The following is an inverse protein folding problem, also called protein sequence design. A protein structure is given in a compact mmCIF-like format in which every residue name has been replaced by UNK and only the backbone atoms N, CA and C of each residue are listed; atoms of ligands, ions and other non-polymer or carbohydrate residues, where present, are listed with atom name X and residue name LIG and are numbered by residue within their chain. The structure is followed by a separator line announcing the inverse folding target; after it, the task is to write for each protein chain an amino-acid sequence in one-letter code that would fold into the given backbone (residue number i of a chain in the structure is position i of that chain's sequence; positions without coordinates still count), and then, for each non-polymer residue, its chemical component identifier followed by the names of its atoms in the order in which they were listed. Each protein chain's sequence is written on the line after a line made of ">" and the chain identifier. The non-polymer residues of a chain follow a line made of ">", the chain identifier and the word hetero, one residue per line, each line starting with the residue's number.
data_IF_367779865095
#
_entry.id   IF_367779865095
#
_cell.length_a   1.000
_cell.length_b   1.000
_cell.length_c   1.000
_cell.angle_alpha   90.00
_cell.angle_beta   90.00
_cell.angle_gamma   90.00
#
_symmetry.space_group_name_H-M   'P 1'
#
loop_
_entity.id
_entity.type
_entity.pdbx_description
1 polymer ?
#
# COMPACT_ATOMS: atom_id res chain seq x y z
N UNK A 1 -5.46 -9.28 -19.07
CA UNK A 1 -5.44 -9.63 -20.16
C UNK A 1 -6.82 -9.86 -20.49
N UNK A 2 -6.86 -9.82 -21.82
CA UNK A 2 -8.80 -9.79 -22.23
C UNK A 2 -9.50 -10.95 -22.16
N UNK A 3 -8.60 -12.10 -21.49
CA UNK A 3 -8.60 -13.45 -21.75
C UNK A 3 -9.45 -14.08 -20.45
N UNK A 4 -9.68 -13.08 -19.62
CA UNK A 4 -9.29 -13.41 -17.76
C UNK A 4 -10.73 -12.72 -17.83
N UNK A 5 -11.57 -13.30 -17.36
CA UNK A 5 -13.01 -12.11 -16.66
C UNK A 5 -13.01 -12.27 -14.99
N UNK A 6 -12.38 -11.18 -14.45
CA UNK A 6 -12.56 -11.21 -12.72
C UNK A 6 -14.07 -11.21 -12.63
N UNK A 7 -14.95 -11.79 -12.12
CA UNK A 7 -16.54 -11.61 -11.77
C UNK A 7 -17.25 -11.35 -10.20
N UNK A 8 -17.98 -10.96 -9.70
CA UNK A 8 -18.07 -10.35 -8.88
C UNK A 8 -17.94 -11.49 -7.81
N UNK A 9 -17.76 -11.36 -7.01
CA UNK A 9 -16.69 -12.51 -5.86
C UNK A 9 -18.43 -12.91 -5.19
N UNK A 10 -19.10 -12.58 -4.58
CA UNK A 10 -20.48 -12.75 -4.02
C UNK A 10 -21.66 -13.51 -5.10
N UNK A 11 -21.65 -13.58 -6.31
CA UNK A 11 -21.94 -14.44 -7.36
C UNK A 11 -21.62 -15.60 -7.73
N UNK A 12 -20.32 -15.28 -8.03
CA UNK A 12 -19.73 -16.70 -8.61
C UNK A 12 -19.61 -17.31 -7.09
N UNK A 13 -18.76 -16.97 -5.89
CA UNK A 13 -19.29 -17.79 -4.72
C UNK A 13 -20.04 -18.61 -4.36
N UNK A 14 -21.53 -17.68 -4.57
CA UNK A 14 -22.70 -18.33 -4.37
C UNK A 14 -22.77 -19.49 -4.72
N UNK A 15 -22.84 -19.73 -6.60
CA UNK A 15 -22.77 -20.53 -6.85
C UNK A 15 -22.48 -21.94 -6.68
N UNK A 16 -20.75 -21.61 -6.28
CA UNK A 16 -20.15 -22.57 -5.53
C UNK A 16 -20.66 -23.14 -4.61
N UNK A 17 -20.94 -22.48 -3.11
CA UNK A 17 -21.77 -22.88 -2.13
C UNK A 17 -23.00 -23.65 -2.10
N UNK A 18 -23.65 -23.41 -3.23
CA UNK A 18 -24.91 -24.05 -3.19
C UNK A 18 -24.51 -25.57 -3.90
N UNK A 19 -23.54 -25.71 -4.47
CA UNK A 19 -23.20 -26.69 -5.49
C UNK A 19 -22.57 -27.98 -4.18
N UNK A 20 -21.66 -27.05 -3.60
CA UNK A 20 -21.15 -28.32 -2.40
C UNK A 20 -21.95 -28.72 -1.24
N UNK A 21 -22.91 -27.59 -1.54
CA UNK A 21 -23.87 -27.99 0.21
C UNK A 21 -25.31 -29.22 -0.65
N UNK A 22 -24.97 -29.13 -2.32
CA UNK A 22 -26.08 -30.13 -2.82
C UNK A 22 -25.37 -31.02 -3.12
N UNK A 23 -24.44 -31.29 -2.39
CA UNK A 23 -22.97 -32.66 -2.57
C UNK A 23 -23.26 -33.16 -1.10
N UNK A 24 -24.08 -32.08 -0.28
CA UNK A 24 -23.76 -32.55 0.89
C UNK A 24 -22.77 -32.54 1.99
N UNK A 25 -22.14 -31.65 1.53
CA UNK A 25 -20.67 -30.62 2.37
C UNK A 25 -21.45 -29.08 3.15
N UNK A 26 -20.88 -29.62 4.38
CA UNK A 26 -21.97 -28.85 5.19
C UNK A 26 -21.04 -27.71 6.11
N UNK A 27 -19.58 -27.80 5.78
CA UNK A 27 -18.89 -27.23 6.19
C UNK A 27 -17.59 -26.16 5.27
N UNK A 28 -18.03 -24.76 5.20
CA UNK A 28 -17.31 -24.44 3.83
C UNK A 28 -16.57 -22.74 4.13
N UNK A 29 -15.67 -22.67 3.57
CA UNK A 29 -14.40 -21.73 4.16
C UNK A 29 -14.67 -21.12 3.09
N UNK A 30 -14.49 -19.92 2.52
CA UNK A 30 -14.36 -18.69 1.94
C UNK A 30 -12.66 -18.32 1.86
N UNK A 31 -11.65 -18.99 0.83
CA UNK A 31 -10.39 -18.68 1.02
C UNK A 31 -10.40 -17.90 -0.25
N UNK A 32 -9.74 -16.24 0.08
CA UNK A 32 -9.45 -15.31 -1.28
C UNK A 32 -8.66 -14.19 -0.92
N UNK A 33 -8.12 -13.15 -1.60
CA UNK A 33 -7.58 -12.30 -1.82
C UNK A 33 -8.50 -10.95 -2.33
N UNK A 34 -9.76 -10.62 -1.89
CA UNK A 34 -10.14 -9.03 -2.00
C UNK A 34 -10.52 -8.11 -1.06
N UNK A 35 -9.95 -8.30 -0.43
CA UNK A 35 -9.62 -7.34 1.03
C UNK A 35 -10.72 -7.47 1.96
N UNK A 36 -10.68 -6.93 3.28
CA UNK A 36 -11.17 -7.01 4.15
C UNK A 36 -12.55 -6.37 4.04
N UNK A 37 -13.12 -5.63 3.22
CA UNK A 37 -14.42 -4.97 3.03
C UNK A 37 -15.36 -6.29 2.62
N UNK A 38 -14.28 -6.63 1.65
CA UNK A 38 -15.30 -7.91 0.45
C UNK A 38 -15.04 -9.17 1.13
N UNK A 39 -14.36 -9.30 1.93
CA UNK A 39 -14.62 -10.57 3.39
C UNK A 39 -15.82 -10.42 4.19
N UNK A 40 -15.30 -9.82 4.43
CA UNK A 40 -16.90 -9.00 5.59
C UNK A 40 -18.27 -9.01 4.52
N UNK A 41 -18.60 -8.76 3.25
CA UNK A 41 -19.56 -8.71 2.44
C UNK A 41 -19.67 -10.40 2.22
N UNK A 42 -18.40 -10.87 1.65
CA UNK A 42 -18.69 -12.36 1.99
C UNK A 42 -18.90 -13.13 3.07
N UNK A 43 -18.61 -12.66 3.89
CA UNK A 43 -19.32 -13.34 5.31
C UNK A 43 -21.13 -13.15 5.44
N UNK A 44 -21.37 -11.99 4.88
CA UNK A 44 -22.27 -11.07 5.25
C UNK A 44 -23.67 -12.04 4.52
N UNK A 45 -23.20 -12.46 3.14
CA UNK A 45 -23.99 -12.41 2.16
C UNK A 45 -23.90 -14.03 1.47
N UNK A 46 -22.88 -14.73 1.05
CA UNK A 46 -23.03 -15.64 1.04
C UNK A 46 -23.45 -17.01 1.62
N UNK A 47 -24.37 -17.24 1.23
CA UNK A 47 -25.31 -18.03 2.31
C UNK A 47 -24.84 -19.88 2.54
N UNK A 48 -24.36 -20.30 3.08
CA UNK A 48 -23.67 -21.66 3.43
C UNK A 48 -22.02 -21.41 3.73
N UNK A 49 -21.72 -20.07 3.77
CA UNK A 49 -19.99 -20.13 4.25
C UNK A 49 -20.07 -19.52 6.02
N UNK A 50 -19.00 -20.41 6.05
CA UNK A 50 -18.69 -20.55 7.52
C UNK A 50 -17.87 -20.22 7.94
N UNK A 51 -16.73 -20.11 7.79
CA UNK A 51 -15.31 -18.76 7.70
C UNK A 51 -14.92 -17.94 6.35
N UNK A 52 -14.59 -16.77 6.92
CA UNK A 52 -13.57 -16.20 5.61
C UNK A 52 -12.50 -16.29 6.24
N UNK A 53 -11.28 -16.52 5.09
CA UNK A 53 -9.96 -16.43 5.26
C UNK A 53 -9.29 -15.75 4.29
N UNK A 54 -9.07 -14.28 4.65
CA UNK A 54 -8.65 -13.67 3.46
C UNK A 54 -7.19 -12.77 3.33
N UNK A 55 -7.02 -11.93 2.39
CA UNK A 55 -5.83 -11.50 2.40
C UNK A 55 -5.72 -9.96 1.19
N UNK A 56 -4.94 -9.58 0.72
CA UNK A 56 -4.91 -8.39 -0.51
C UNK A 56 -4.65 -6.95 0.65
N UNK A 57 -5.38 -6.80 1.92
CA UNK A 57 -5.80 -5.16 2.28
C UNK A 57 -4.26 -5.40 3.42
N UNK A 58 -3.36 -6.56 3.74
CA UNK A 58 -2.79 -6.29 5.08
C UNK A 58 -3.49 -6.11 6.33
N UNK A 59 -4.92 -6.56 6.42
CA UNK A 59 -5.21 -6.63 7.59
C UNK A 59 -4.78 -7.40 8.81
N UNK A 60 -4.42 -6.60 9.91
CA UNK A 60 -4.51 -7.14 10.89
C UNK A 60 -5.01 -7.16 12.07
N UNK A 61 -5.59 -8.42 12.43
CA UNK A 61 -6.52 -8.41 13.57
C UNK A 61 -6.01 -8.95 14.51
N UNK A 62 -6.13 -9.04 15.82
CA UNK A 62 -5.90 -9.39 17.36
C UNK A 62 -6.57 -9.25 17.89
N UNK A 63 -6.57 -10.62 19.11
CA UNK A 63 -7.42 -10.01 20.15
C UNK A 63 -6.59 -9.67 21.64
N UNK A 64 -6.76 -9.15 22.57
CA UNK A 64 -5.85 -8.75 23.39
C UNK A 64 -4.70 -7.71 23.12
N UNK A 65 -3.68 -7.81 23.61
CA UNK A 65 -2.68 -6.91 23.13
C UNK A 65 -1.44 -7.39 22.56
N UNK A 66 -1.20 -6.40 21.80
CA UNK A 66 -0.57 -7.41 20.09
C UNK A 66 0.45 -7.37 20.31
N UNK A 67 1.55 -8.42 19.83
CA UNK A 67 2.91 -8.67 20.05
C UNK A 67 4.03 -7.75 19.46
N UNK A 68 3.66 -7.08 19.16
CA UNK A 68 4.44 -6.43 17.87
C UNK A 68 3.97 -4.94 17.87
N UNK A 69 4.62 -4.09 16.73
CA UNK A 69 4.32 -2.76 16.09
C UNK A 69 2.96 -2.24 15.09
N UNK A 70 2.24 -3.40 14.56
CA UNK A 70 1.44 -3.60 14.13
C UNK A 70 0.02 -3.49 14.96
N UNK A 71 -0.68 -2.02 14.47
CA UNK A 71 -1.95 -1.82 15.18
C UNK A 71 -3.08 -2.45 14.67
N UNK A 72 -3.96 -3.36 15.29
CA UNK A 72 -5.18 -4.18 14.87
C UNK A 72 -6.18 -3.03 14.83
N UNK A 73 -6.83 -3.65 13.07
CA UNK A 73 -7.99 -3.05 12.21
C UNK A 73 -9.13 -3.51 13.51
N UNK A 74 -9.69 -4.60 14.27
CA UNK A 74 -10.35 -5.32 14.80
C UNK A 74 -10.10 -6.59 15.46
N UNK A 75 -10.57 -6.77 16.23
CA UNK A 75 -10.63 -8.32 17.11
C UNK A 75 -10.28 -9.72 16.24
N UNK A 76 -9.27 -10.32 16.25
CA UNK A 76 -9.02 -12.21 16.05
C UNK A 76 -10.03 -12.86 16.35
N UNK A 77 -10.81 -13.54 15.86
CA UNK A 77 -11.95 -13.50 14.52
C UNK A 77 -12.23 -12.02 14.39
N UNK A 78 -12.95 -11.42 13.66
CA UNK A 78 -13.85 -10.61 13.35
C UNK A 78 -15.24 -11.04 12.95
N UNK A 79 -16.25 -10.85 13.79
CA UNK A 79 -17.44 -11.59 13.86
C UNK A 79 -18.36 -10.75 12.76
N UNK A 80 -18.56 -11.37 11.85
CA UNK A 80 -19.58 -10.74 11.05
C UNK A 80 -21.07 -11.43 11.00
N UNK A 81 -21.95 -10.82 11.43
CA UNK A 81 -23.81 -10.88 11.12
C UNK A 81 -23.78 -11.55 9.75
N UNK A 82 -24.20 -13.06 9.27
CA UNK A 82 -24.36 -12.92 8.01
C UNK A 82 -26.11 -12.67 7.62
N UNK A 83 -26.90 -12.40 6.54
CA UNK A 83 -28.29 -12.61 6.39
C UNK A 83 -29.24 -13.76 6.52
N UNK A 84 -28.24 -15.17 6.72
CA UNK A 84 -28.93 -16.11 7.17
C UNK A 84 -29.19 -16.42 8.85
N UNK A 85 -28.50 -15.29 9.35
CA UNK A 85 -28.41 -15.03 10.91
C UNK A 85 -27.43 -16.06 11.51
N UNK A 86 -26.11 -16.05 11.08
CA UNK A 86 -24.98 -16.37 11.65
C UNK A 86 -24.16 -16.09 12.25
N UNK A 87 -23.39 -16.31 12.97
CA UNK A 87 -21.99 -15.73 12.97
C UNK A 87 -20.90 -16.17 12.35
N UNK A 88 -20.51 -15.48 10.95
CA UNK A 88 -19.57 -15.96 10.70
C UNK A 88 -17.70 -14.88 10.93
N UNK A 89 -17.29 -16.02 11.60
CA UNK A 89 -15.55 -15.47 11.31
C UNK A 89 -14.58 -15.01 10.29
N UNK A 90 -14.70 -13.77 10.15
CA UNK A 90 -13.42 -13.32 9.45
C UNK A 90 -11.85 -12.98 10.05
N UNK A 91 -11.12 -13.74 8.89
CA UNK A 91 -9.54 -13.35 9.99
C UNK A 91 -8.57 -13.19 8.40
N UNK A 92 -7.51 -12.74 8.89
CA UNK A 92 -6.51 -12.36 7.89
C UNK A 92 -5.13 -12.13 8.91
N UNK A 93 -4.22 -12.16 8.23
CA UNK A 93 -2.82 -12.43 9.11
C UNK A 93 -1.59 -11.50 8.63
N UNK A 94 -2.09 -10.02 8.18
CA UNK A 94 -1.47 -8.67 7.82
C UNK A 94 -0.29 -9.76 6.91
N UNK A 95 0.95 -9.68 6.28
CA UNK A 95 1.64 -9.62 5.38
C UNK A 95 2.86 -10.55 5.85
N UNK A 96 3.52 -10.35 4.71
CA UNK A 96 5.00 -10.88 4.68
C UNK A 96 5.39 -11.95 5.43
N UNK A 97 4.35 -12.97 5.73
CA UNK A 97 4.94 -14.00 6.70
C UNK A 97 5.28 -13.96 8.11
N UNK A 98 5.03 -12.44 8.84
CA UNK A 98 5.38 -12.13 9.82
C UNK A 98 4.68 -12.90 10.56
N UNK A 99 3.06 -13.33 10.43
CA UNK A 99 2.74 -13.63 11.54
C UNK A 99 2.01 -15.31 10.92
N UNK A 100 1.79 -16.14 11.46
CA UNK A 100 0.92 -17.16 11.07
C UNK A 100 0.11 -17.05 11.91
N UNK A 101 -1.22 -17.03 10.85
CA UNK A 101 -3.07 -16.77 11.23
C UNK A 101 -3.00 -18.37 11.80
N UNK A 102 -3.65 -18.36 13.27
CA UNK A 102 -4.54 -19.19 13.87
C UNK A 102 -5.54 -19.16 14.58
N UNK A 103 -6.52 -19.75 13.98
CA UNK A 103 -7.69 -20.29 13.92
C UNK A 103 -8.19 -21.47 14.66
N UNK A 104 -8.87 -21.60 15.52
CA UNK A 104 -9.25 -22.82 16.22
C UNK A 104 -11.12 -22.60 15.72
N UNK A 105 -11.58 -23.41 14.84
CA UNK A 105 -13.49 -23.40 14.33
C UNK A 105 -13.74 -24.84 14.85
N UNK A 106 -14.29 -24.80 16.09
CA UNK A 106 -15.54 -26.07 16.82
C UNK A 106 -16.97 -25.61 15.65
N UNK A 107 -17.18 -26.71 14.97
CA UNK A 107 -18.87 -27.31 14.61
C UNK A 107 -19.13 -28.11 15.19
N UNK A 108 -21.26 -28.17 15.06
CA UNK A 108 -21.73 -29.10 15.60
C UNK A 108 -21.67 -30.05 14.36
N UNK A 109 -22.95 -30.98 14.31
CA UNK A 109 -22.69 -32.43 13.21
C UNK A 109 -23.70 -31.60 12.37
N UNK A 110 -24.36 -30.67 12.27
CA UNK A 110 -25.19 -30.30 11.70
C UNK A 110 -24.31 -29.18 10.26
N UNK A 111 -22.78 -28.74 10.88
CA UNK A 111 -21.70 -27.87 10.23
C UNK A 111 -21.90 -26.55 10.68
N UNK A 112 -22.65 -26.16 11.86
CA UNK A 112 -22.53 -25.05 11.72
C UNK A 112 -21.57 -24.26 13.40
N UNK A 113 -20.87 -23.34 13.02
CA UNK A 113 -19.46 -22.81 14.01
C UNK A 113 -20.50 -22.71 15.19
N UNK A 114 -19.85 -23.10 16.21
CA UNK A 114 -20.46 -22.73 17.78
C UNK A 114 -19.49 -22.11 18.14
N UNK A 115 -17.94 -22.37 17.80
CA UNK A 115 -17.17 -20.92 18.30
C UNK A 115 -16.07 -20.83 17.38
N UNK A 116 -15.32 -20.13 17.47
CA UNK A 116 -14.25 -19.58 16.74
C UNK A 116 -13.39 -18.63 17.39
N UNK A 117 -12.31 -19.06 17.82
CA UNK A 117 -10.65 -18.65 18.85
C UNK A 117 -9.88 -18.56 18.27
N UNK A 118 -9.02 -17.54 18.39
CA UNK A 118 -7.23 -17.69 18.27
C UNK A 118 -6.97 -16.49 17.93
N UNK A 119 -5.77 -16.11 17.60
CA UNK A 119 -4.61 -15.18 17.80
C UNK A 119 -3.89 -15.60 15.97
N UNK A 120 -3.35 -14.41 15.65
CA UNK A 120 -2.11 -14.86 14.46
C UNK A 120 -1.09 -14.91 15.61
N UNK A 121 0.09 -15.76 15.08
CA UNK A 121 1.04 -16.11 16.39
C UNK A 121 2.45 -15.08 15.11
N UNK A 122 3.19 -14.59 16.00
CA UNK A 122 4.47 -13.60 15.45
C UNK A 122 5.48 -14.79 15.53
N UNK A 123 5.72 -14.62 14.48
CA UNK A 123 7.08 -15.57 13.88
C UNK A 123 8.16 -14.43 14.24
N UNK A 124 8.65 -14.64 15.61
CA UNK A 124 9.48 -13.72 16.15
C UNK A 124 11.18 -14.62 15.85
N UNK A 125 12.15 -14.36 16.73
CA UNK A 125 13.57 -15.36 16.90
C UNK A 125 13.18 -16.34 18.07
N UNK A 126 12.35 -15.98 18.68
CA UNK A 126 11.48 -17.07 19.52
C UNK A 126 11.65 -18.74 18.88
N UNK A 127 10.70 -18.35 17.87
CA UNK A 127 10.54 -19.37 17.16
C UNK A 127 11.87 -19.87 16.15
N UNK A 128 12.47 -21.33 16.14
CA UNK A 128 13.77 -21.70 15.43
C UNK A 128 13.48 -21.86 14.02
N UNK A 129 14.61 -21.46 13.01
CA UNK A 129 14.37 -21.76 11.51
C UNK A 129 14.28 -23.33 11.78
N UNK A 130 13.55 -23.96 10.80
CA UNK A 130 13.56 -25.15 10.39
C UNK A 130 15.10 -25.64 9.57
N UNK A 131 15.89 -26.29 9.99
CA UNK A 131 17.44 -26.44 9.70
C UNK A 131 17.43 -27.19 8.41
N UNK A 132 16.37 -28.09 8.09
CA UNK A 132 16.49 -28.61 6.31
C UNK A 132 15.97 -27.01 5.36
N UNK A 133 14.71 -26.86 5.63
CA UNK A 133 14.52 -25.56 5.03
C UNK A 133 15.71 -24.41 4.76
N UNK A 134 15.84 -23.90 5.97
CA UNK A 134 17.01 -23.23 5.87
C UNK A 134 18.16 -23.00 5.42
N UNK A 135 19.20 -24.49 5.21
CA UNK A 135 19.70 -25.02 3.99
C UNK A 135 18.95 -24.67 2.71
N UNK A 136 18.02 -25.42 2.51
CA UNK A 136 17.36 -24.71 0.99
C UNK A 136 17.31 -23.59 0.40
N UNK A 137 16.99 -22.34 1.66
CA UNK A 137 16.68 -20.87 1.46
C UNK A 137 18.12 -20.64 0.84
N UNK A 138 19.70 -20.99 1.84
CA UNK A 138 20.82 -20.85 1.64
C UNK A 138 21.24 -20.87 0.22
N UNK A 139 20.92 -22.17 -0.17
CA UNK A 139 21.40 -22.58 -1.39
C UNK A 139 20.95 -22.03 -2.68
N UNK A 140 19.36 -21.53 -2.45
CA UNK A 140 18.96 -20.73 -3.57
C UNK A 140 19.47 -19.16 -3.41
N UNK A 141 19.97 -19.14 -2.12
CA UNK A 141 20.14 -17.39 -1.95
C UNK A 141 21.50 -17.31 -3.25
N UNK A 142 22.65 -18.32 -3.11
CA UNK A 142 23.58 -18.14 -4.08
C UNK A 142 23.61 -18.28 -5.22
N UNK A 143 22.64 -18.56 -5.95
CA UNK A 143 21.78 -18.29 -7.32
C UNK A 143 21.55 -16.39 -7.88
N UNK A 144 21.45 -16.33 -6.36
CA UNK A 144 20.61 -14.60 -7.09
C UNK A 144 21.60 -13.52 -6.98
N UNK A 145 22.85 -14.04 -7.50
CA UNK A 145 23.89 -13.05 -7.61
C UNK A 145 24.47 -12.23 -7.54
N UNK A 146 24.55 -10.53 -8.34
CA UNK A 146 25.10 -9.84 -7.89
C UNK A 146 24.30 -8.34 -7.09
N UNK A 147 22.94 -9.03 -6.67
CA UNK A 147 21.97 -7.92 -5.73
C UNK A 147 22.37 -7.65 -3.94
N UNK A 148 23.42 -8.48 -3.78
CA UNK A 148 24.59 -8.15 -2.76
C UNK A 148 25.27 -6.60 -3.06
N UNK A 149 25.28 -6.52 -4.05
CA UNK A 149 26.16 -4.46 -4.70
C UNK A 149 25.30 -3.84 -3.87
N UNK A 150 26.53 -3.35 -2.82
CA UNK A 150 26.26 -1.86 -2.34
C UNK A 150 26.05 -0.72 -3.08
N UNK A 151 24.97 0.17 -3.12
CA UNK A 151 24.59 0.99 -3.83
C UNK A 151 25.56 2.60 -3.74
N UNK A 152 24.86 2.37 -2.14
CA UNK A 152 25.05 3.44 -1.47
C UNK A 152 25.18 3.19 0.11
N UNK A 153 25.11 4.49 0.98
CA UNK A 153 24.65 4.14 1.88
C UNK A 153 23.67 5.63 2.79
N UNK A 154 22.21 5.14 3.69
CA UNK A 154 22.00 5.82 4.30
C UNK A 154 22.17 6.34 5.83
N UNK A 155 21.76 7.54 5.97
CA UNK A 155 22.26 7.65 7.55
C UNK A 155 20.93 7.77 8.78
N UNK A 156 19.77 7.63 7.80
CA UNK A 156 18.48 7.92 8.81
C UNK A 156 17.76 6.52 8.04
N UNK A 157 16.84 6.37 8.64
CA UNK A 157 15.84 5.10 8.31
C UNK A 157 15.33 5.47 7.21
N UNK A 158 15.16 4.81 5.93
CA UNK A 158 14.33 4.81 5.34
C UNK A 158 12.72 4.10 5.23
N UNK A 159 12.14 5.29 5.82
CA UNK A 159 10.60 5.05 5.73
C UNK A 159 9.58 4.31 4.59
N UNK A 160 9.81 3.67 3.80
CA UNK A 160 9.06 2.82 2.96
C UNK A 160 7.81 1.95 3.46
N UNK A 161 7.34 1.77 4.60
CA UNK A 161 6.35 1.34 5.44
C UNK A 161 4.85 1.78 4.58
N UNK A 162 3.87 1.25 4.29
CA UNK A 162 2.63 0.90 4.12
C UNK A 162 1.81 2.50 4.86
N UNK A 163 2.16 1.82 6.04
CA UNK A 163 1.38 3.31 7.37
C UNK A 163 2.18 4.52 7.06
N UNK A 164 3.25 4.71 6.64
CA UNK A 164 3.92 6.15 6.47
C UNK A 164 3.39 6.56 5.21
N UNK A 165 4.00 5.64 3.81
CA UNK A 165 3.56 6.05 2.46
C UNK A 165 2.32 5.94 2.06
N UNK A 166 1.67 6.23 2.27
CA UNK A 166 -0.24 5.43 1.84
C UNK A 166 -0.69 5.99 2.83
N UNK A 167 -0.27 7.40 3.74
CA UNK A 167 -1.22 7.95 4.83
C UNK A 167 -0.53 9.46 4.95
N UNK A 168 0.77 9.45 4.64
CA UNK A 168 1.49 10.98 5.30
C UNK A 168 2.79 11.19 3.91
N UNK A 169 3.36 11.69 4.26
CA UNK A 169 4.55 12.31 3.54
C UNK A 169 5.62 10.91 4.29
N UNK A 170 6.14 10.43 3.02
CA UNK A 170 7.32 9.53 3.89
C UNK A 170 8.72 10.01 3.11
N UNK A 171 9.65 9.77 4.08
CA UNK A 171 10.92 10.30 3.54
C UNK A 171 11.77 9.24 2.45
N UNK A 172 11.38 8.07 2.54
CA UNK A 172 11.63 7.36 1.53
C UNK A 172 10.49 7.74 0.04
N UNK A 173 9.93 8.42 0.14
CA UNK A 173 9.31 8.63 -1.31
C UNK A 173 9.79 10.02 -1.90
N UNK A 174 10.25 10.86 -0.68
CA UNK A 174 11.03 12.13 -1.25
C UNK A 174 12.26 11.51 -2.10
N UNK A 175 13.01 10.53 -1.32
CA UNK A 175 14.48 10.40 -1.97
C UNK A 175 13.94 9.59 -3.24
N UNK A 176 12.98 9.18 -3.40
CA UNK A 176 12.69 8.43 -4.91
C UNK A 176 12.42 9.29 -5.35
N UNK A 177 11.62 10.49 -5.47
CA UNK A 177 11.10 11.56 -6.32
C UNK A 177 12.28 12.67 -6.80
N UNK A 178 13.50 12.97 -5.48
CA UNK A 178 14.14 13.78 -5.69
C UNK A 178 15.64 12.93 -6.66
N UNK A 179 15.42 11.32 -7.03
CA UNK A 179 16.93 10.38 -7.59
C UNK A 179 15.75 10.73 -8.98
N UNK A 180 14.52 10.98 -9.23
CA UNK A 180 13.57 11.08 -10.23
C UNK A 180 13.80 12.50 -10.76
N UNK A 181 14.27 13.94 -10.33
CA UNK A 181 14.47 14.82 -10.69
C UNK A 181 15.24 14.79 -11.75
N UNK A 182 15.26 15.57 -13.25
CA UNK A 182 16.34 16.01 -13.89
C UNK A 182 16.77 17.53 -14.27
N UNK A 183 17.67 17.91 -14.79
CA UNK A 183 17.83 19.05 -15.55
C UNK A 183 17.01 19.83 -16.05
N UNK A 184 15.39 19.54 -16.53
CA UNK A 184 15.01 19.86 -17.10
C UNK A 184 13.20 19.79 -16.60
N UNK A 185 13.20 19.24 -15.33
CA UNK A 185 11.79 18.57 -14.89
C UNK A 185 12.08 18.62 -13.14
N UNK A 186 11.17 19.78 -12.76
CA UNK A 186 11.24 20.18 -11.39
C UNK A 186 10.50 19.40 -10.36
N UNK A 187 9.31 18.64 -11.00
CA UNK A 187 8.21 18.04 -10.57
C UNK A 187 8.01 16.44 -10.38
N UNK A 188 8.24 16.00 -9.46
CA UNK A 188 7.65 14.15 -9.36
C UNK A 188 6.76 14.23 -8.77
N UNK A 189 6.14 12.91 -9.43
CA UNK A 189 5.07 12.65 -8.43
C UNK A 189 5.11 11.04 -8.26
N UNK A 190 4.88 10.20 -7.02
CA UNK A 190 4.96 8.65 -6.89
C UNK A 190 3.53 8.03 -5.93
N UNK A 191 3.07 6.72 -6.81
CA UNK A 191 2.16 6.52 -5.76
C UNK A 191 2.58 5.80 -4.65
N UNK A 192 2.06 5.87 -3.24
CA UNK A 192 2.63 5.06 -2.11
C UNK A 192 2.53 3.73 -2.11
N UNK A 193 1.49 3.55 -3.09
CA UNK A 193 1.50 1.81 -3.03
C UNK A 193 2.51 0.85 -4.45
N UNK A 194 3.23 2.15 -4.80
CA UNK A 194 4.69 2.13 -5.76
C UNK A 194 5.53 1.50 -4.73
N UNK A 195 5.93 2.37 -3.73
CA UNK A 195 7.10 1.62 -2.31
C UNK A 195 6.72 0.76 -1.68
N UNK A 196 7.23 -0.53 -1.49
CA UNK A 196 7.35 -1.50 -1.51
C UNK A 196 7.56 -1.79 0.29
N UNK A 197 9.06 -1.80 0.25
CA UNK A 197 9.84 -1.87 1.46
C UNK A 197 10.40 -0.74 2.11
N UNK A 198 10.26 -0.83 4.05
CA UNK A 198 11.52 0.43 4.16
C UNK A 198 13.25 -0.16 3.94
N UNK A 199 13.96 0.75 3.90
CA UNK A 199 15.46 0.41 4.28
C UNK A 199 15.88 0.54 5.61
N UNK A 200 16.43 -0.46 6.72
CA UNK A 200 16.48 0.32 7.80
C UNK A 200 17.92 0.33 7.81
N UNK A 201 18.82 1.16 8.59
CA UNK A 201 19.79 1.87 8.59
C UNK A 201 21.02 1.04 9.39
N UNK A 202 20.19 0.60 10.77
CA UNK A 202 20.51 -0.17 11.87
C UNK A 202 20.94 -1.79 11.20
N UNK A 203 20.15 -2.18 10.54
CA UNK A 203 20.40 -3.50 10.26
C UNK A 203 21.74 -3.98 9.31
N UNK A 204 22.48 -2.81 8.84
CA UNK A 204 23.30 -3.11 7.58
C UNK A 204 24.52 -2.22 7.96
N UNK A 205 24.39 -1.11 8.70
CA UNK A 205 25.09 -0.09 9.10
C UNK A 205 25.18 0.56 7.91
N UNK A 206 23.72 0.89 7.47
CA UNK A 206 23.39 2.09 6.26
C UNK A 206 23.51 1.47 5.42
N UNK A 207 24.28 0.55 4.87
CA UNK A 207 24.34 -0.25 3.30
C UNK A 207 23.08 -0.21 3.11
N UNK A 208 23.22 0.51 1.93
CA UNK A 208 21.98 -0.14 0.72
C UNK A 208 22.56 -0.46 -0.26
N UNK A 209 22.21 -2.44 -0.55
CA UNK A 209 22.22 -2.90 -1.47
C UNK A 209 21.44 -2.93 -2.78
N UNK A 210 21.74 -3.42 -3.94
CA UNK A 210 20.23 -3.58 -4.63
C UNK A 210 19.09 -4.51 -4.32
N UNK A 211 19.79 -5.90 -3.37
CA UNK A 211 18.29 -6.71 -2.73
C UNK A 211 17.10 -5.66 -1.87
N UNK A 212 17.95 -4.34 -0.94
CA UNK A 212 17.10 -3.32 -0.52
C UNK A 212 16.42 -2.72 -1.55
N UNK A 213 16.93 -2.44 -2.86
CA UNK A 213 16.02 -1.67 -3.80
C UNK A 213 15.16 -2.13 -4.54
N UNK A 214 15.52 -3.56 -4.93
CA UNK A 214 14.44 -4.48 -5.17
C UNK A 214 13.16 -4.88 -4.42
N UNK A 215 13.68 -4.60 -2.98
CA UNK A 215 12.58 -5.05 -1.74
C UNK A 215 11.81 -3.82 -2.20
N UNK A 216 12.10 -2.36 -2.40
CA UNK A 216 11.45 -1.30 -2.32
C UNK A 216 10.98 -0.88 -3.68
N UNK A 217 11.04 -1.53 -5.27
CA UNK A 217 10.81 -1.39 -6.34
C UNK A 217 10.50 -2.73 -7.21
N UNK A 218 10.04 -3.34 -6.88
CA UNK A 218 9.91 -5.01 -7.01
C UNK A 218 9.19 -4.94 -8.63
N UNK A 219 8.76 -3.98 -8.79
CA UNK A 219 7.73 -4.15 -10.31
C UNK A 219 8.34 -3.69 -11.86
N UNK A 220 9.68 -3.40 -11.62
CA UNK A 220 10.37 -3.26 -12.94
C UNK A 220 9.74 -1.98 -13.33
N UNK A 221 9.26 -1.02 -12.83
CA UNK A 221 8.13 0.19 -13.67
C UNK A 221 9.84 1.09 -14.19
N UNK A 222 9.07 2.44 -14.77
CA UNK A 222 9.30 3.56 -15.27
C UNK A 222 9.88 4.48 -14.20
N UNK A 223 10.20 5.90 -14.52
CA UNK A 223 9.95 6.86 -14.15
C UNK A 223 9.86 7.93 -15.38
N UNK A 224 8.84 7.89 -16.19
CA UNK A 224 8.29 8.10 -17.55
C UNK A 224 7.93 9.83 -17.31
N UNK A 225 7.91 10.81 -18.02
CA UNK A 225 8.46 11.87 -18.49
C UNK A 225 6.59 12.44 -19.00
N UNK A 226 6.16 13.45 -18.74
CA UNK A 226 4.79 13.46 -19.10
C UNK A 226 4.47 15.42 -19.45
N UNK A 227 3.60 15.60 -20.32
CA UNK A 227 3.05 17.49 -20.11
C UNK A 227 1.84 17.09 -19.96
N UNK A 228 1.38 17.77 -18.23
CA UNK A 228 0.50 17.57 -17.73
C UNK A 228 -0.47 19.36 -18.02
N UNK A 229 -1.73 19.81 -18.00
CA UNK A 229 -2.23 20.52 -17.28
C UNK A 229 -2.80 20.81 -15.83
N UNK A 230 -2.28 22.22 -15.54
CA UNK A 230 -2.55 22.25 -14.10
C UNK A 230 -3.44 21.90 -13.55
N UNK A 231 -4.87 21.76 -14.34
CA UNK A 231 -6.20 20.91 -14.14
C UNK A 231 -5.81 19.82 -13.73
N UNK A 232 -5.05 18.78 -14.60
CA UNK A 232 -5.04 17.33 -14.88
C UNK A 232 -4.26 17.08 -13.29
N UNK A 233 -3.22 17.98 -13.31
CA UNK A 233 -2.33 17.44 -11.86
C UNK A 233 -3.54 17.69 -10.34
N UNK A 234 -4.16 18.77 -10.26
CA UNK A 234 -4.94 19.24 -9.50
C UNK A 234 -5.99 17.84 -8.79
N UNK A 235 -6.80 17.47 -10.47
CA UNK A 235 -7.17 16.55 -10.44
C UNK A 235 -6.41 15.30 -9.60
N UNK A 236 -5.35 14.69 -10.28
CA UNK A 236 -4.56 13.54 -9.88
C UNK A 236 -4.85 13.85 -8.02
N UNK A 237 -3.79 14.99 -7.57
CA UNK A 237 -3.71 14.98 -6.11
C UNK A 237 -5.25 15.33 -5.21
N UNK A 238 -6.39 15.51 -5.83
CA UNK A 238 -7.83 15.57 -5.39
C UNK A 238 -8.12 13.53 -5.59
N UNK A 239 -7.65 13.18 -6.59
CA UNK A 239 -7.54 11.47 -6.30
C UNK A 239 -7.06 10.70 -5.43
N UNK A 240 -5.91 11.19 -5.46
CA UNK A 240 -4.89 11.03 -4.27
C UNK A 240 -5.14 10.48 -2.99
N UNK A 241 -6.40 11.04 -2.81
CA UNK A 241 -6.64 11.75 -1.10
C UNK A 241 -8.37 11.24 -1.40
N UNK A 242 -8.98 10.61 -2.32
CA UNK A 242 -10.30 10.09 -2.75
C UNK A 242 -11.19 9.53 -1.14
N UNK A 243 -10.19 8.54 -1.20
CA UNK A 243 -10.76 7.18 -0.26
C UNK A 243 -9.91 7.10 0.66
N UNK A 244 -9.11 8.44 1.64
CA UNK A 244 -8.45 8.08 2.60
C UNK A 244 -8.27 7.47 3.55
N UNK A 245 -7.74 6.72 4.03
CA UNK A 245 -7.63 6.19 5.33
C UNK A 245 -7.76 5.17 5.38
N UNK A 246 -8.36 4.56 3.90
CA UNK A 246 -8.35 2.82 3.57
C UNK A 246 -6.83 2.17 3.39
N UNK A 247 -6.18 2.60 3.55
CA UNK A 247 -4.81 2.13 3.52
C UNK A 247 -4.58 1.81 1.99
N UNK A 248 -4.92 2.27 0.73
CA UNK A 248 -4.94 2.33 -0.35
C UNK A 248 -3.52 2.84 -0.80
N UNK A 249 -3.37 2.57 -2.23
CA UNK A 249 -1.73 2.90 -2.59
C UNK A 249 -1.62 4.67 -3.17
N UNK A 250 -2.82 5.21 -3.49
CA UNK A 250 -3.33 6.46 -4.32
C UNK A 250 -2.31 7.59 -3.69
N UNK A 251 -1.75 7.43 -2.34
CA UNK A 251 -1.21 8.81 -1.67
C UNK A 251 -0.25 9.07 -2.67
N UNK A 252 0.24 10.52 -2.72
CA UNK A 252 1.04 10.75 -4.01
C UNK A 252 2.06 11.63 -3.05
N UNK A 253 3.34 10.69 -2.90
CA UNK A 253 4.79 11.41 -2.69
C UNK A 253 5.31 12.22 -3.44
N UNK A 254 6.00 12.93 -3.98
CA UNK A 254 6.18 14.16 -4.35
C UNK A 254 7.88 14.25 -4.33
N UNK A 255 8.45 15.58 -5.06
CA UNK A 255 9.25 16.06 -5.52
C UNK A 255 8.96 17.46 -6.43
N UNK A 256 9.02 18.95 -5.59
CA UNK A 256 9.44 19.84 -6.12
C UNK A 256 7.68 20.42 -6.05
N UNK A 257 7.29 19.72 -5.70
CA UNK A 257 5.56 19.88 -5.38
C UNK A 257 5.45 20.30 -3.57
N UNK A 258 4.74 21.19 -3.09
CA UNK A 258 3.96 21.58 -1.72
C UNK A 258 2.47 21.23 -2.19
N UNK A 259 1.93 20.51 -1.09
CA UNK A 259 0.48 20.14 -1.35
C UNK A 259 -0.02 20.14 -0.11
N UNK A 260 -1.42 20.83 0.18
CA UNK A 260 -1.71 20.97 1.56
C UNK A 260 -3.26 20.20 1.25
N UNK A 261 -3.88 19.37 2.11
CA UNK A 261 -4.91 18.80 2.11
C UNK A 261 -6.26 19.47 2.97
N UNK A 262 -7.23 19.25 3.09
CA UNK A 262 -8.10 18.93 3.84
C UNK A 262 -9.08 18.28 4.01
N UNK A 263 -8.87 17.08 4.83
CA UNK A 263 -9.95 15.81 4.62
C UNK A 263 -11.28 16.09 5.24
N UNK A 264 -11.61 16.89 5.92
CA UNK A 264 -12.81 17.28 6.47
C UNK A 264 -14.18 17.45 5.27
N UNK A 265 -13.04 17.73 3.81
CA UNK A 265 -13.78 18.72 2.55
C UNK A 265 -14.21 17.26 1.87
N UNK A 266 -15.47 17.31 1.08
CA UNK A 266 -16.01 16.23 0.42
C UNK A 266 -15.12 15.77 -1.00
N UNK A 267 -14.92 14.64 -0.69
CA UNK A 267 -13.63 14.05 -1.49
C UNK A 267 -13.96 14.82 -3.15
N UNK A 268 -12.79 15.18 -3.86
CA UNK A 268 -12.81 15.90 -5.22
C UNK A 268 -12.64 17.02 -4.79
N UNK A 269 -12.65 17.86 -3.55
CA UNK A 269 -12.93 19.14 -2.92
C UNK A 269 -11.44 19.29 -1.43
N UNK A 270 -10.94 18.47 -1.95
CA UNK A 270 -9.71 17.94 -0.18
C UNK A 270 -8.82 19.33 -0.89
N UNK A 271 -8.03 19.10 -1.93
CA UNK A 271 -6.81 20.19 -2.30
C UNK A 271 -7.00 21.69 -1.84
N UNK A 272 -6.39 22.06 -0.61
CA UNK A 272 -6.15 23.40 -0.26
C UNK A 272 -5.27 24.63 -1.08
N UNK A 273 -4.18 23.85 -1.15
CA UNK A 273 -3.17 24.46 -1.78
C UNK A 273 -2.06 23.48 -2.69
N UNK A 274 -1.32 24.02 -3.92
CA UNK A 274 -0.77 22.96 -4.80
C UNK A 274 0.30 23.86 -5.44
N UNK A 275 1.56 23.84 -4.34
CA UNK A 275 2.54 24.74 -5.30
C UNK A 275 3.40 24.27 -5.89
N UNK A 276 4.30 24.78 -7.22
CA UNK A 276 4.93 23.75 -7.83
C UNK A 276 5.98 24.43 -7.73
N UNK A 277 7.14 24.00 -8.16
CA UNK A 277 8.96 24.41 -8.32
C UNK A 277 9.08 25.01 -9.45
N UNK A 278 9.14 26.09 -9.92
CA UNK A 278 9.07 27.03 -11.13
C UNK A 278 10.13 26.44 -12.08
N UNK A 279 9.92 26.55 -13.34
CA UNK A 279 11.20 25.96 -14.49
C UNK A 279 11.01 27.31 -14.97
N UNK A 280 10.27 28.00 -15.44
CA UNK A 280 10.57 29.17 -16.12
C UNK A 280 11.20 30.71 -15.10
N UNK A 281 12.03 30.23 -14.54
CA UNK A 281 12.61 31.47 -13.36
C UNK A 281 14.57 31.03 -13.21
N UNK A 282 15.28 32.22 -12.72
CA UNK A 282 16.20 31.59 -12.83
C UNK A 282 17.08 31.07 -11.34
N UNK A 283 15.95 31.55 -10.29
CA UNK A 283 15.80 30.93 -9.25
C UNK A 283 14.66 30.02 -8.55
N UNK A 284 14.56 28.72 -8.39
CA UNK A 284 13.45 27.78 -8.13
C UNK A 284 12.73 28.50 -7.37
N UNK A 285 11.59 28.55 -7.15
CA UNK A 285 11.01 28.80 -6.18
C UNK A 285 9.48 28.08 -6.33
N UNK A 286 8.76 28.11 -4.98
CA UNK A 286 7.38 27.51 -5.13
C UNK A 286 6.62 28.42 -5.70
N UNK A 287 5.90 28.06 -6.78
CA UNK A 287 4.52 29.03 -6.83
C UNK A 287 3.30 28.67 -6.68
N UNK A 288 2.54 29.24 -6.97
CA UNK A 288 0.88 28.69 -6.93
C UNK A 288 0.59 27.59 -8.10
N UNK A 289 -0.05 26.61 -8.17
CA UNK A 289 -0.56 25.99 -9.57
C UNK A 289 -1.00 26.46 -10.24
N UNK A 290 -0.96 26.84 -11.50
CA UNK A 290 -1.70 27.66 -12.42
C UNK A 290 -2.63 26.51 -13.35
N UNK A 291 -4.49 26.70 -13.15
CA UNK A 291 -4.82 25.06 -13.85
C UNK A 291 -4.69 25.45 -15.41
N UNK A 292 -4.35 26.34 -16.35
CA UNK A 292 -4.05 26.55 -17.65
C UNK A 292 -2.42 26.43 -18.27
N UNK A 293 -1.52 26.58 -16.82
CA UNK A 293 -0.30 26.28 -17.50
C UNK A 293 -0.09 24.58 -17.97
N UNK A 294 1.08 24.26 -18.51
CA UNK A 294 1.58 23.04 -18.66
C UNK A 294 2.68 22.73 -17.69
N UNK A 295 3.07 21.64 -17.20
CA UNK A 295 3.95 21.04 -16.41
C UNK A 295 4.47 19.63 -16.58
N UNK A 296 5.67 19.56 -17.08
CA UNK A 296 6.92 19.00 -16.85
C UNK A 296 6.65 18.10 -15.68
N UNK A 297 5.80 16.77 -15.62
CA UNK A 297 6.00 15.76 -14.28
C UNK A 297 6.52 14.24 -14.56
N UNK A 298 7.74 13.87 -13.50
CA UNK A 298 8.06 12.87 -13.75
C UNK A 298 6.92 12.04 -12.75
N UNK A 299 6.69 10.54 -13.25
CA UNK A 299 5.74 9.68 -12.80
C UNK A 299 6.23 8.39 -13.01
N UNK A 300 6.03 7.57 -11.84
CA UNK A 300 6.04 5.73 -12.67
C UNK A 300 4.90 5.29 -13.66
N UNK A 301 5.49 5.07 -15.15
CA UNK A 301 4.73 4.35 -15.99
C UNK A 301 3.34 3.78 -15.40
N UNK A 302 3.41 3.18 -14.20
CA UNK A 302 2.11 1.77 -13.48
C UNK A 302 0.83 3.08 -13.74
N UNK A 303 0.78 4.29 -12.65
CA UNK A 303 0.09 5.15 -12.90
C UNK A 303 -0.22 6.20 -13.78
N UNK A 304 1.21 6.50 -14.60
CA UNK A 304 0.58 6.75 -16.11
C UNK A 304 -0.09 6.02 -17.40
N UNK A 305 -0.23 4.04 -16.94
CA UNK A 305 -0.91 3.44 -17.55
C UNK A 305 -2.56 3.44 -16.52
N UNK A 306 -2.95 4.24 -16.16
CA UNK A 306 -4.51 4.40 -15.33
C UNK A 306 -3.90 3.42 -13.72
N UNK A 307 -3.06 3.09 -13.60
CA UNK A 307 -3.07 1.99 -12.18
C UNK A 307 -3.27 3.16 -11.16
N UNK A 308 -3.67 2.73 -10.41
CA UNK A 308 -4.78 2.96 -9.25
C UNK A 308 -5.57 4.32 -8.96
N UNK A 309 -6.35 3.74 -10.51
CA UNK A 309 -7.49 4.71 -10.95
C UNK A 309 -7.15 5.65 -11.31
N UNK A 310 -5.55 6.09 -11.39
CA UNK A 310 -5.07 7.40 -12.09
C UNK A 310 -5.65 7.93 -13.80
N UNK A 311 -6.71 7.64 -14.29
CA UNK A 311 -7.41 7.60 -15.67
C UNK A 311 -6.83 9.09 -16.13
N UNK A 312 -6.90 10.01 -15.05
CA UNK A 312 -7.18 11.67 -15.68
C UNK A 312 -5.71 11.63 -16.33
N UNK A 313 -4.51 10.73 -15.98
CA UNK A 313 -2.90 11.13 -16.38
C UNK A 313 -2.69 10.35 -17.57
N UNK A 314 -3.58 9.36 -18.25
CA UNK A 314 -3.60 9.02 -19.43
C UNK A 314 -3.85 10.20 -20.49
N UNK A 315 -4.47 11.15 -20.36
CA UNK A 315 -4.90 12.08 -20.73
C UNK A 315 -3.74 13.28 -20.61
N UNK A 316 -2.63 13.25 -21.41
CA UNK A 316 -1.43 13.95 -21.64
C UNK A 316 -1.13 14.37 -22.59
N UNK A 317 -0.28 15.61 -22.55
CA UNK A 317 0.04 16.41 -23.68
C UNK A 317 1.14 16.31 -24.86
N UNK A 318 1.54 15.45 -23.73
CA UNK A 318 2.86 15.08 -24.43
C UNK A 318 3.91 13.52 -23.02
N UNK A 319 4.65 12.87 -24.00
CA UNK A 319 5.17 11.51 -23.29
C UNK A 319 6.70 11.37 -23.73
N UNK A 320 7.40 11.24 -22.32
CA UNK A 320 8.78 10.63 -23.36
C UNK A 320 8.76 9.60 -21.99
N UNK A 321 9.47 8.12 -22.87
CA UNK A 321 9.70 6.90 -22.12
C UNK A 321 11.05 6.97 -21.71
N UNK A 322 11.02 7.00 -19.96
CA UNK A 322 12.07 6.95 -19.22
C UNK A 322 13.25 5.57 -18.88
N UNK A 323 13.30 5.75 -18.29
CA UNK A 323 14.47 4.87 -17.75
C UNK A 323 14.09 3.97 -16.59
N UNK A 324 14.51 2.48 -16.40
CA UNK A 324 14.07 1.79 -14.97
C UNK A 324 14.13 2.71 -13.65
N UNK A 325 13.02 2.49 -13.21
CA UNK A 325 13.21 2.74 -11.59
C UNK A 325 14.36 2.44 -10.51
N UNK A 326 14.57 1.36 -10.65
CA UNK A 326 15.89 1.00 -10.24
C UNK A 326 17.23 1.63 -10.84
N UNK A 327 17.45 2.12 -11.64
CA UNK A 327 18.75 2.63 -12.81
C UNK A 327 18.37 3.64 -12.11
N UNK A 328 17.53 4.39 -12.15
CA UNK A 328 17.48 5.95 -11.93
C UNK A 328 17.77 6.30 -9.95
N UNK A 329 17.37 5.30 -9.49
CA UNK A 329 17.58 5.02 -7.74
C UNK A 329 19.36 4.86 -7.64
N UNK A 330 19.43 3.60 -8.33
CA UNK A 330 20.93 3.06 -8.42
C UNK A 330 21.84 4.43 -8.64
N UNK A 331 21.55 5.16 -9.98
CA UNK A 331 22.68 5.87 -10.09
C UNK A 331 22.83 7.33 -9.05
N UNK A 332 21.43 7.60 -8.66
CA UNK A 332 21.25 8.67 -7.64
C UNK A 332 22.14 8.40 -6.15
N UNK A 333 21.69 6.88 -5.83
CA UNK A 333 22.57 6.39 -4.43
C UNK A 333 24.40 6.53 -4.78
N UNK A 334 24.42 5.80 -6.21
CA UNK A 334 25.46 5.76 -6.10
C UNK A 334 26.46 7.06 -6.20
N UNK A 335 26.06 8.10 -6.73
CA UNK A 335 26.57 9.70 -6.95
C UNK A 335 26.52 9.97 -5.75
N UNK A 336 25.29 10.24 -4.80
CA UNK A 336 25.34 11.22 -3.50
C UNK A 336 26.29 10.30 -2.31
N UNK A 337 26.65 8.81 -2.59
CA UNK A 337 27.58 7.92 -1.61
C UNK A 337 26.53 8.00 -0.58
N UNK A 338 26.18 8.99 0.51
CA UNK A 338 25.32 8.82 1.13
C UNK A 338 23.98 9.38 1.62
N UNK A 339 23.09 8.79 1.90
CA UNK A 339 21.70 9.98 1.58
C UNK A 339 20.83 9.89 3.14
N UNK A 340 20.40 11.07 3.77
CA UNK A 340 19.58 11.16 4.96
C UNK A 340 18.30 12.06 4.41
N UNK A 341 17.19 11.94 3.39
CA UNK A 341 16.03 12.13 2.94
C UNK A 341 15.20 12.77 4.52
N UNK A 342 14.54 13.32 4.66
CA UNK A 342 13.79 14.28 5.91
C UNK A 342 12.48 13.77 5.35
N UNK A 343 11.15 14.24 6.00
CA UNK A 343 10.15 15.16 5.99
C UNK A 343 10.17 16.42 6.26
N UNK A 344 9.67 16.74 5.20
CA UNK A 344 10.12 18.20 5.20
C UNK A 344 8.92 19.24 4.56
N UNK A 345 7.45 18.64 5.14
CA UNK A 345 6.46 19.20 4.81
C UNK A 345 5.86 19.61 3.18
N UNK A 346 6.24 18.15 2.37
CA UNK A 346 6.02 18.51 1.23
C UNK A 346 4.35 18.45 0.75
N UNK A 347 3.65 17.59 1.99
CA UNK A 347 2.41 16.87 1.68
C UNK A 347 2.47 17.50 3.80
N UNK A 348 1.23 18.15 3.42
CA UNK A 348 0.42 18.63 4.96
C UNK A 348 -1.33 18.60 4.95
N UNK A 349 -1.77 18.10 6.29
CA UNK A 349 -3.25 17.88 6.38
C UNK A 349 -2.85 19.20 6.78
N UNK A 350 -4.37 19.95 6.88
CA UNK A 350 -4.89 21.15 8.00
C UNK A 350 -5.33 20.77 9.04
N UNK A 351 -5.14 21.39 10.08
CA UNK A 351 -5.46 20.60 11.78
C UNK A 351 -6.91 20.42 11.39
N UNK A 352 -7.63 20.67 11.26
CA UNK A 352 -9.18 20.08 10.83
C UNK A 352 -9.00 18.71 10.33
N UNK A 353 -7.86 17.77 9.72
CA UNK A 353 -7.91 17.05 9.34
C UNK A 353 -7.53 15.60 10.23
N UNK A 354 -6.81 16.33 11.50
CA UNK A 354 -6.16 15.65 12.07
C UNK A 354 -7.50 15.14 13.30
N UNK A 355 -8.07 16.25 13.72
CA UNK A 355 -9.12 15.94 14.43
C UNK A 355 -10.50 14.90 13.49
N UNK A 356 -10.44 14.51 12.58
CA UNK A 356 -11.53 13.75 11.96
C UNK A 356 -10.67 12.15 11.76
N UNK A 357 -9.29 12.33 11.48
CA UNK A 357 -8.73 11.49 11.37
C UNK A 357 -8.18 10.89 12.73
N UNK A 358 -8.26 11.38 14.06
CA UNK A 358 -8.52 10.79 15.49
C UNK A 358 -9.82 10.50 15.66
N UNK A 359 -11.00 11.11 14.99
CA UNK A 359 -12.25 11.23 15.21
C UNK A 359 -12.67 9.59 14.29
N UNK A 360 -12.30 9.39 13.03
CA UNK A 360 -12.81 8.15 12.50
C UNK A 360 -11.66 6.62 12.78
N UNK A 361 -10.59 7.06 13.56
CA UNK A 361 -9.97 6.08 14.21
C UNK A 361 -10.88 5.86 15.62
N UNK A 362 -11.69 6.56 16.36
CA UNK A 362 -12.01 6.81 17.19
C UNK A 362 -13.65 6.05 17.24
N UNK A 363 -14.12 6.84 15.98
CA UNK A 363 -15.69 6.36 15.79
C UNK A 363 -15.69 4.88 15.44
N UNK A 364 -14.52 4.32 14.31
CA UNK A 364 -14.23 2.46 14.13
C UNK A 364 -14.19 2.07 15.52
N UNK A 365 -13.44 2.98 16.08
CA UNK A 365 -13.67 2.39 17.49
C UNK A 365 -14.74 2.44 18.41
N UNK A 366 -16.09 3.24 18.43
CA UNK A 366 -16.73 3.30 19.10
C UNK A 366 -17.99 3.36 18.93
N UNK A 367 -18.79 3.01 17.18
CA UNK A 367 -19.67 2.45 17.10
C UNK A 367 -19.71 1.22 16.56
N UNK A 368 -18.81 0.17 17.67
CA UNK A 368 -18.69 -1.27 17.86
C UNK A 368 -18.90 -1.46 19.38
#
# INVERSE_FOLDING_TARGET
>A
GDDVIFEDEIEALQVQVNNLTAMGVNKIIALGHSGFTVDKTIAQKVKGVDVVIGGHTNTFLYTGTPPSTEQPAGPYPFLVDSEDGRKVPVVQAYAYGKYLGCLNVTFDKEGNVVEAVGNPILLDSTVPEDEHIKAEVEKWREDLGNYSQELGKTSVYLNGTSQACRFQECNMGNLLCDAASWNHVSMCILNGGGIRSPIDEQSTNGSITMEDLLSVLPFGTRFDLVRLKGSTLKEAFEHSVRRYGQGTGELLQVGGIHVVFDLSRAPGSRVVSLEVLCTACRVPAYVPLQMEAIYNVTLPSYILAGGDSYHMLKHNLGYTKGELDIEVVSRYLQRMKRVYPAVEGRIKFSSGSLLEASLTLISALATL
#
